data_IF_135482319171
#
_entry.id   IF_135482319171
#
_cell.length_a   1.000
_cell.length_b   1.000
_cell.length_c   1.000
_cell.angle_alpha   90.00
_cell.angle_beta   90.00
_cell.angle_gamma   90.00
#
_symmetry.space_group_name_H-M   'P 1'
#
loop_
_entity.id
_entity.type
_entity.pdbx_description
1 polymer ?
#
# COMPACT_ATOMS: atom_id res chain seq x y z
N UNK A 1 -5.31 0.33 -3.71
CA UNK A 1 -4.38 1.79 -4.06
C UNK A 1 -5.86 2.91 -4.69
N UNK A 2 -6.66 2.05 -5.98
CA UNK A 2 -7.93 2.78 -6.15
C UNK A 2 -8.93 3.13 -4.87
N UNK A 3 -8.80 1.93 -4.39
CA UNK A 3 -10.09 2.27 -3.28
C UNK A 3 -9.30 3.89 -1.45
N UNK A 4 -8.08 3.75 -1.98
CA UNK A 4 -7.65 4.55 -1.22
C UNK A 4 -7.42 5.53 -1.64
N UNK A 5 -7.35 5.99 -3.16
CA UNK A 5 -7.95 7.29 -3.88
C UNK A 5 -8.94 7.42 -3.51
N UNK A 6 -10.01 6.66 -3.58
CA UNK A 6 -11.35 6.75 -3.73
C UNK A 6 -12.13 7.44 -2.35
N UNK A 7 -11.55 6.96 -1.48
CA UNK A 7 -11.62 7.34 0.27
C UNK A 7 -10.52 8.69 0.50
N UNK A 8 -9.72 9.21 -0.10
CA UNK A 8 -9.19 9.85 0.27
C UNK A 8 -9.76 12.17 -0.55
N UNK A 9 -10.37 11.70 -2.01
CA UNK A 9 -11.18 11.98 -2.48
C UNK A 9 -12.16 12.40 -2.38
N UNK A 10 -12.96 11.25 -2.53
CA UNK A 10 -14.51 11.17 -2.72
C UNK A 10 -15.41 11.23 -1.56
N UNK A 11 -14.78 10.41 -0.54
CA UNK A 11 -15.71 9.98 0.42
C UNK A 11 -15.47 10.60 1.59
N UNK A 12 -14.12 10.46 2.50
CA UNK A 12 -13.88 11.36 3.43
C UNK A 12 -13.29 12.56 3.64
N UNK A 13 -12.73 13.31 2.30
CA UNK A 13 -12.30 14.58 2.16
C UNK A 13 -13.38 15.40 2.62
N UNK A 14 -14.29 15.38 2.24
CA UNK A 14 -15.33 16.38 2.75
C UNK A 14 -16.04 16.61 4.23
N UNK A 15 -15.41 15.16 5.02
CA UNK A 15 -15.66 15.12 6.45
C UNK A 15 -14.62 15.68 7.59
N UNK A 16 -13.23 15.75 6.72
CA UNK A 16 -12.24 15.91 7.18
C UNK A 16 -11.94 17.38 7.33
N UNK A 17 -11.90 18.22 5.80
CA UNK A 17 -12.12 19.56 5.62
C UNK A 17 -12.98 20.57 5.76
N UNK A 18 -14.14 20.36 6.50
CA UNK A 18 -15.08 20.89 7.58
C UNK A 18 -15.41 20.50 9.00
N UNK A 19 -14.90 21.95 9.49
CA UNK A 19 -14.80 21.48 11.32
C UNK A 19 -14.01 21.16 11.62
N UNK A 20 -12.47 21.41 10.46
CA UNK A 20 -11.57 21.12 11.75
C UNK A 20 -11.28 20.04 11.71
N UNK A 21 -12.16 18.99 10.82
CA UNK A 21 -12.34 17.37 11.60
C UNK A 21 -12.47 16.61 12.36
N UNK A 22 -13.57 17.77 13.07
CA UNK A 22 -14.35 17.39 14.22
C UNK A 22 -15.48 16.45 13.63
N UNK A 23 -16.11 16.11 12.73
CA UNK A 23 -17.16 15.45 11.74
C UNK A 23 -17.12 14.47 11.83
N UNK A 24 -16.29 13.56 11.84
CA UNK A 24 -16.17 12.43 12.44
C UNK A 24 -16.79 11.35 13.63
N UNK A 25 -16.45 12.88 14.53
CA UNK A 25 -16.92 12.86 15.91
C UNK A 25 -18.09 12.82 15.99
N UNK A 26 -18.71 13.98 14.97
CA UNK A 26 -20.29 14.17 15.41
C UNK A 26 -21.33 13.03 14.94
N UNK A 27 -22.72 12.70 15.43
CA UNK A 27 -23.27 12.04 15.11
C UNK A 27 -24.10 12.74 13.90
N UNK A 28 -23.33 12.09 13.12
CA UNK A 28 -24.03 12.78 11.18
C UNK A 28 -23.39 11.30 10.26
N UNK A 29 -23.29 11.76 8.93
CA UNK A 29 -23.13 10.84 7.78
C UNK A 29 -21.95 10.38 7.69
N UNK A 30 -20.98 11.66 8.43
CA UNK A 30 -19.53 11.50 8.62
C UNK A 30 -18.80 10.58 9.19
N UNK A 31 -19.90 10.67 10.76
CA UNK A 31 -19.40 9.88 11.58
C UNK A 31 -19.24 8.72 11.34
N UNK A 32 -20.57 8.04 10.16
CA UNK A 32 -20.54 6.66 9.36
C UNK A 32 -19.59 6.42 8.68
N UNK A 33 -19.53 7.39 7.43
CA UNK A 33 -18.35 7.17 6.60
C UNK A 33 -16.92 7.18 7.06
N UNK A 34 -16.62 7.41 8.19
CA UNK A 34 -15.27 7.54 9.22
C UNK A 34 -15.61 6.10 9.83
N UNK A 35 -16.17 5.73 10.50
CA UNK A 35 -16.05 4.43 10.56
C UNK A 35 -16.17 3.01 9.67
N UNK A 36 -16.54 3.08 8.45
CA UNK A 36 -16.83 2.32 7.35
C UNK A 36 -15.16 2.29 7.24
N UNK A 37 -14.59 3.57 6.73
CA UNK A 37 -13.18 3.67 6.73
C UNK A 37 -12.24 3.31 7.48
N UNK A 38 -12.55 3.24 8.80
CA UNK A 38 -11.45 2.37 9.77
C UNK A 38 -11.82 1.07 9.46
N UNK A 39 -13.20 0.51 9.54
CA UNK A 39 -13.20 -0.81 9.30
C UNK A 39 -12.33 -1.46 7.96
N UNK A 40 -12.86 -0.64 6.99
CA UNK A 40 -11.82 -0.97 5.76
C UNK A 40 -10.44 -0.90 6.22
N UNK A 41 -9.95 -0.37 6.68
CA UNK A 41 -8.44 -0.39 6.94
C UNK A 41 -8.01 -1.23 7.71
N UNK A 42 -9.04 -1.78 8.77
CA UNK A 42 -8.21 -2.93 9.61
C UNK A 42 -8.50 -4.20 9.02
N UNK A 43 -9.56 -4.03 7.68
CA UNK A 43 -9.88 -5.45 6.80
C UNK A 43 -8.70 -5.02 5.98
N UNK A 44 -7.80 -4.24 5.92
CA UNK A 44 -6.71 -3.88 4.61
C UNK A 44 -5.67 -4.87 5.24
N UNK A 45 -5.27 -4.04 6.60
CA UNK A 45 -4.66 -4.71 7.46
C UNK A 45 -4.17 -6.04 7.66
N UNK A 46 -5.47 -7.01 7.93
CA UNK A 46 -4.89 -8.17 8.42
C UNK A 46 -5.15 -8.90 6.58
N UNK A 47 -5.38 -8.90 5.62
CA UNK A 47 -5.80 -9.18 4.12
C UNK A 47 -4.08 -8.62 3.91
N UNK A 48 -3.07 -7.69 4.24
CA UNK A 48 -1.94 -7.04 3.26
C UNK A 48 -1.25 -7.96 4.64
N UNK A 49 -1.15 -8.70 6.19
CA UNK A 49 -0.38 -9.48 7.05
C UNK A 49 -0.69 -11.18 6.27
N UNK A 50 -1.84 -11.37 5.92
CA UNK A 50 -1.51 -12.86 5.20
C UNK A 50 -0.90 -12.71 3.84
N UNK A 51 -0.80 -11.73 3.07
CA UNK A 51 -0.20 -11.35 1.82
C UNK A 51 1.63 -11.65 1.74
N UNK A 52 1.99 -10.79 3.28
CA UNK A 52 3.37 -10.84 3.48
C UNK A 52 3.78 -12.45 4.29
N UNK A 53 2.59 -12.97 5.20
CA UNK A 53 2.83 -14.26 5.49
C UNK A 53 3.47 -15.28 4.67
N UNK A 54 2.61 -15.47 3.47
CA UNK A 54 2.33 -15.90 1.95
C UNK A 54 3.73 -15.45 1.45
N UNK A 55 3.97 -14.14 1.38
CA UNK A 55 5.29 -13.72 0.44
C UNK A 55 6.86 -14.36 1.05
N UNK A 56 6.68 -14.48 2.67
CA UNK A 56 7.63 -15.12 3.51
C UNK A 56 7.83 -16.82 2.99
N UNK A 57 6.69 -17.39 2.55
CA UNK A 57 7.25 -18.82 2.17
C UNK A 57 7.72 -19.22 0.92
N UNK A 58 7.94 -18.05 0.06
CA UNK A 58 8.02 -18.52 -0.84
C UNK A 58 9.08 -19.11 -1.25
N UNK A 59 9.83 -20.42 -1.94
CA UNK A 59 11.40 -19.90 -2.00
C UNK A 59 12.04 -19.37 -3.48
N UNK A 60 12.45 -17.89 -2.83
CA UNK A 60 13.44 -17.43 -3.85
C UNK A 60 14.60 -17.91 -4.40
N UNK A 61 15.29 -18.50 -3.73
CA UNK A 61 16.05 -19.09 -4.51
C UNK A 61 16.06 -19.75 -5.88
N UNK A 62 16.99 -18.97 -6.82
CA UNK A 62 17.14 -19.36 -8.04
C UNK A 62 18.30 -20.32 -8.60
N UNK A 63 17.38 -21.38 -9.17
CA UNK A 63 18.29 -22.19 -10.04
C UNK A 63 19.01 -22.17 -10.78
N UNK A 64 20.48 -21.83 -10.62
CA UNK A 64 20.77 -21.15 -12.87
C UNK A 64 20.64 -22.68 -13.55
N UNK A 65 20.85 -22.30 -14.95
CA UNK A 65 21.06 -23.50 -16.17
C UNK A 65 22.02 -24.66 -15.50
N UNK A 66 22.83 -24.35 -14.81
CA UNK A 66 23.76 -25.51 -14.39
C UNK A 66 23.39 -26.17 -13.60
N UNK A 67 23.14 -26.02 -12.50
CA UNK A 67 21.91 -26.84 -11.86
C UNK A 67 22.71 -26.49 -10.01
N UNK A 68 23.72 -25.27 -10.36
CA UNK A 68 24.04 -24.22 -9.36
C UNK A 68 22.83 -23.13 -9.14
N UNK A 69 22.74 -23.43 -7.50
CA UNK A 69 22.15 -21.98 -6.91
C UNK A 69 22.58 -20.99 -7.73
N UNK A 70 21.81 -20.16 -8.04
CA UNK A 70 22.31 -18.63 -8.79
C UNK A 70 21.47 -17.78 -8.28
N UNK A 71 21.89 -17.84 -7.03
CA UNK A 71 20.74 -17.04 -5.98
C UNK A 71 20.61 -15.77 -6.59
N UNK A 72 19.99 -14.99 -7.44
CA UNK A 72 19.30 -13.77 -7.92
C UNK A 72 19.11 -13.18 -6.13
N UNK A 73 19.38 -13.81 -5.18
CA UNK A 73 19.22 -13.36 -3.60
C UNK A 73 20.02 -14.14 -2.46
N UNK A 74 20.95 -13.34 -1.97
CA UNK A 74 21.27 -13.01 -0.85
C UNK A 74 20.55 -12.37 -0.21
N UNK A 75 19.23 -11.79 -0.27
CA UNK A 75 18.28 -10.57 0.43
C UNK A 75 17.22 -11.89 0.65
N UNK A 76 17.07 -11.18 2.07
CA UNK A 76 16.06 -11.92 3.09
C UNK A 76 14.38 -11.47 2.18
N UNK A 77 13.29 -12.21 2.43
CA UNK A 77 12.20 -11.61 2.10
C UNK A 77 11.61 -10.35 2.02
N UNK A 78 11.91 -9.52 3.38
CA UNK A 78 11.92 -8.44 3.86
C UNK A 78 12.34 -7.24 2.65
N UNK A 79 13.47 -7.64 2.51
CA UNK A 79 14.47 -7.05 1.55
C UNK A 79 13.71 -7.00 0.27
N UNK A 80 13.45 -8.16 -0.22
CA UNK A 80 13.16 -8.44 -1.23
C UNK A 80 11.63 -7.78 -1.63
N UNK A 81 10.77 -7.93 -0.66
CA UNK A 81 9.19 -7.07 -0.59
C UNK A 81 9.46 -6.05 -0.58
N UNK A 82 10.34 -5.32 -0.18
CA UNK A 82 11.01 -3.82 0.05
C UNK A 82 10.89 -3.32 -1.34
N UNK A 83 12.38 -3.85 -1.84
CA UNK A 83 12.33 -3.60 -3.23
C UNK A 83 11.11 -3.79 -4.74
N UNK A 84 10.28 -5.09 -4.06
CA UNK A 84 9.02 -5.33 -5.24
C UNK A 84 8.00 -4.25 -4.76
N UNK A 85 8.10 -3.46 -4.13
CA UNK A 85 7.29 -2.63 -3.56
C UNK A 85 7.61 -0.74 -3.87
N UNK A 86 8.99 -1.21 -4.06
CA UNK A 86 9.95 0.07 -4.35
C UNK A 86 8.58 1.06 -5.06
N UNK A 87 8.84 2.43 -5.21
CA UNK A 87 7.42 3.52 -5.75
C UNK A 87 7.57 3.50 -7.62
N UNK A 88 8.95 3.17 -7.67
CA UNK A 88 9.31 2.97 -9.02
C UNK A 88 8.96 1.45 -9.85
N UNK A 89 9.64 0.71 -9.04
CA UNK A 89 8.89 -0.49 -9.61
C UNK A 89 7.50 -1.21 -9.44
N UNK A 90 6.55 -0.17 -8.35
CA UNK A 90 5.02 -0.68 -8.06
C UNK A 90 4.89 -0.18 -9.33
N UNK A 91 4.87 1.21 -9.51
CA UNK A 91 3.97 2.07 -10.63
C UNK A 91 4.41 1.38 -12.05
N UNK A 92 5.59 1.03 -12.67
CA UNK A 92 5.88 0.15 -13.35
C UNK A 92 5.03 -0.73 -13.64
N UNK A 93 4.80 -1.91 -12.62
CA UNK A 93 3.92 -2.90 -12.52
C UNK A 93 2.48 -2.74 -12.91
N UNK A 94 1.96 -1.84 -11.71
CA UNK A 94 0.47 -1.11 -12.19
C UNK A 94 0.18 -0.66 -13.77
N UNK A 95 1.08 0.16 -14.56
CA UNK A 95 0.95 0.54 -15.95
C UNK A 95 1.01 -0.96 -16.54
N UNK A 96 1.84 -1.43 -16.45
CA UNK A 96 1.81 -2.82 -17.63
C UNK A 96 0.92 -3.34 -17.66
N UNK A 97 0.35 -4.13 -16.03
CA UNK A 97 -1.01 -4.29 -15.55
C UNK A 97 -2.28 -3.97 -16.14
N UNK A 98 -2.39 -2.70 -15.78
CA UNK A 98 -3.74 -2.03 -16.17
C UNK A 98 -3.94 -1.39 -17.22
N UNK A 99 -2.13 -0.63 -17.88
CA UNK A 99 -2.80 0.20 -18.93
C UNK A 99 -2.83 1.48 -19.01
N UNK A 100 -3.61 1.81 -17.46
CA UNK A 100 -4.22 3.57 -17.75
C UNK A 100 -3.40 4.40 -16.84
N UNK A 101 -3.03 5.11 -17.99
CA UNK A 101 -2.19 6.58 -17.57
C UNK A 101 -2.56 8.06 -16.59
N UNK A 102 -4.12 7.77 -16.51
CA UNK A 102 -4.56 8.91 -15.31
C UNK A 102 -4.74 8.23 -14.02
N UNK A 103 -4.64 6.58 -14.41
CA UNK A 103 -5.02 5.90 -12.74
C UNK A 103 -3.59 6.20 -11.92
N UNK A 104 -2.25 6.00 -13.24
CA UNK A 104 -0.65 6.06 -12.53
C UNK A 104 -0.37 7.20 -11.90
N UNK A 105 -0.78 8.94 -12.53
CA UNK A 105 -0.63 9.45 -12.03
C UNK A 105 -1.39 9.83 -10.74
N UNK A 106 -2.80 9.32 -10.32
CA UNK A 106 -3.64 9.28 -9.20
C UNK A 106 -2.49 8.66 -7.67
N UNK A 107 -2.03 7.59 -8.86
CA UNK A 107 -1.51 6.81 -7.55
C UNK A 107 0.03 6.44 -7.18
N UNK A 108 0.81 7.24 -8.13
CA UNK A 108 1.59 8.09 -8.23
C UNK A 108 1.87 9.43 -7.28
N UNK A 109 0.98 10.06 -7.44
CA UNK A 109 0.24 11.37 -6.34
C UNK A 109 0.44 10.97 -4.94
N UNK A 110 -0.35 10.17 -4.46
CA UNK A 110 -0.66 8.83 -3.23
C UNK A 110 0.60 8.57 -2.89
N UNK A 111 1.28 7.86 -3.53
CA UNK A 111 2.72 7.47 -3.33
C UNK A 111 3.43 8.40 -2.38
N UNK A 112 3.44 9.67 -3.03
CA UNK A 112 4.39 11.04 -3.00
C UNK A 112 3.82 11.41 -1.87
N UNK A 113 2.46 11.84 -1.48
CA UNK A 113 2.35 12.15 -0.77
C UNK A 113 2.45 11.26 0.91
N UNK A 114 2.49 9.41 0.44
CA UNK A 114 2.69 9.27 1.89
C UNK A 114 4.12 9.08 2.74
N UNK A 115 5.41 10.26 2.08
CA UNK A 115 6.40 9.62 2.33
C UNK A 115 6.59 10.84 3.76
N UNK A 116 7.49 9.63 4.17
CA UNK A 116 8.53 10.04 5.71
C UNK A 116 7.57 10.24 7.14
N UNK A 117 7.42 9.24 7.37
CA UNK A 117 7.53 9.10 8.88
C UNK A 117 8.43 8.28 9.19
N UNK A 118 9.58 8.77 9.58
CA UNK A 118 10.49 8.19 10.26
C UNK A 118 10.16 7.35 11.60
N UNK A 119 10.93 6.09 11.40
CA UNK A 119 10.24 5.07 12.55
C UNK A 119 11.05 3.56 12.27
N UNK A 120 12.36 3.17 12.76
CA UNK A 120 13.29 2.30 13.24
C UNK A 120 12.62 0.69 12.38
N UNK A 121 11.99 0.30 12.47
CA UNK A 121 11.12 -0.82 11.61
C UNK A 121 11.03 -0.61 10.07
N UNK A 122 11.64 -1.87 9.15
CA UNK A 122 11.22 -1.76 7.66
C UNK A 122 10.00 -1.97 7.33
N UNK A 123 9.22 -1.08 7.39
CA UNK A 123 7.87 -0.73 6.82
C UNK A 123 8.01 -0.50 5.03
N UNK A 124 7.19 -1.54 4.33
CA UNK A 124 7.04 -1.38 3.22
C UNK A 124 6.10 0.22 2.42
N UNK A 125 6.12 -0.16 1.57
CA UNK A 125 5.29 1.14 0.78
C UNK A 125 3.95 0.75 1.29
N UNK A 126 3.28 0.09 1.28
CA UNK A 126 1.87 -0.77 1.52
C UNK A 126 1.61 -0.26 2.86
N UNK A 127 2.25 -0.43 3.98
CA UNK A 127 2.41 -0.42 5.78
C UNK A 127 2.51 1.14 5.99
N UNK A 128 3.26 2.21 5.03
CA UNK A 128 2.89 3.13 5.19
C UNK A 128 1.70 3.60 4.70
N UNK A 129 0.74 3.38 3.89
CA UNK A 129 -0.44 3.60 3.34
C UNK A 129 -1.71 3.43 3.72
N UNK A 130 -1.61 2.28 4.88
CA UNK A 130 -2.48 1.86 5.64
C UNK A 130 -2.43 2.70 7.04
#
# INVERSE_FOLDING_TARGET
LQDSIYWRTEKIKKCLENNNGNRCKKKNKCKDDCDCFKRWVEHKQQEWEKIVQHFNTQDISARGGNGNVVGFFSLSHDVLLEQVLDKGVLLTSLQEAYGNAKEKEHIKKLLQETGVVGGGEHKTTIDKLL
#
